data_IF_652523998540
#
_entry.id   IF_652523998540
#
_cell.length_a   1.000
_cell.length_b   1.000
_cell.length_c   1.000
_cell.angle_alpha   90.00
_cell.angle_beta   90.00
_cell.angle_gamma   90.00
#
_symmetry.space_group_name_H-M   'P 1'
#
loop_
_entity.id
_entity.type
_entity.pdbx_description
1 polymer ?
#
# COMPACT_ATOMS: atom_id res chain seq x y z
N UNK A 1 -1.10 -13.42 -2.00
CA UNK A 1 -1.77 -12.48 -2.94
C UNK A 1 -0.47 -11.15 -2.63
N UNK A 2 0.28 -10.73 -3.48
CA UNK A 2 1.10 -9.33 -2.91
C UNK A 2 0.54 -8.00 -2.91
N UNK A 3 0.60 -7.26 -2.30
CA UNK A 3 0.18 -5.54 -1.44
C UNK A 3 0.95 -4.75 -1.75
N UNK A 4 1.07 -4.05 -2.82
CA UNK A 4 2.22 -2.84 -2.61
C UNK A 4 1.22 -1.95 -2.42
N UNK A 5 2.17 -0.76 -1.40
CA UNK A 5 1.13 0.28 -1.04
C UNK A 5 1.95 1.27 -1.08
N UNK A 6 1.50 2.63 -1.61
CA UNK A 6 2.27 3.54 -2.45
C UNK A 6 1.33 4.59 -1.90
N UNK A 7 2.43 5.90 -1.92
CA UNK A 7 1.34 7.14 -1.93
C UNK A 7 1.71 8.23 -2.98
N UNK A 8 0.46 8.22 -3.90
CA UNK A 8 0.20 8.93 -4.73
C UNK A 8 0.32 10.67 -4.70
N UNK A 9 0.90 11.26 -5.58
CA UNK A 9 0.43 12.80 -5.51
C UNK A 9 -0.24 13.31 -5.86
N UNK A 10 -0.38 14.61 -6.09
CA UNK A 10 -1.00 15.54 -7.38
C UNK A 10 -0.50 16.00 -8.53
N UNK A 11 0.95 15.49 -8.24
CA UNK A 11 1.72 15.49 -9.87
C UNK A 11 1.62 14.16 -10.83
N UNK A 12 0.94 13.48 -9.95
CA UNK A 12 0.84 11.70 -10.52
C UNK A 12 2.07 10.85 -10.40
N UNK A 13 2.85 11.43 -9.41
CA UNK A 13 4.08 10.80 -8.99
C UNK A 13 3.65 9.78 -7.79
N UNK A 14 3.94 8.44 -8.35
CA UNK A 14 3.71 7.05 -7.13
C UNK A 14 5.42 6.70 -6.51
N UNK A 15 4.90 6.76 -5.34
CA UNK A 15 6.28 6.42 -4.25
C UNK A 15 5.58 5.07 -4.03
N UNK A 16 6.38 4.11 -4.08
CA UNK A 16 5.81 2.71 -3.23
C UNK A 16 6.66 3.01 -1.81
N UNK A 17 5.69 2.46 -0.96
CA UNK A 17 6.42 2.73 0.73
C UNK A 17 6.35 1.16 1.29
N UNK A 18 5.41 0.64 0.84
CA UNK A 18 5.64 -1.02 1.54
C UNK A 18 5.02 -1.88 0.42
N UNK A 19 5.86 -3.14 0.85
CA UNK A 19 5.42 -4.80 -0.24
C UNK A 19 4.93 -5.40 1.10
N UNK A 20 3.79 -6.12 1.16
CA UNK A 20 3.54 -6.99 1.96
C UNK A 20 2.47 -8.59 1.14
N UNK A 21 3.38 -9.49 1.38
CA UNK A 21 2.48 -10.34 1.03
C UNK A 21 1.40 -11.74 2.31
N UNK A 22 0.47 -11.12 1.50
CA UNK A 22 -0.52 -11.61 2.51
C UNK A 22 -1.35 -12.68 1.60
N UNK A 23 -0.80 -14.20 2.48
CA UNK A 23 -1.38 -15.30 1.86
C UNK A 23 -1.80 -15.96 3.00
N UNK A 24 -3.37 -16.38 2.60
CA UNK A 24 -4.41 -16.82 3.63
C UNK A 24 -6.06 -16.15 3.24
N UNK A 25 -6.86 -17.30 3.80
CA UNK A 25 -8.04 -16.77 4.15
C UNK A 25 -8.64 -15.52 4.70
N UNK A 26 -7.33 -15.12 5.59
CA UNK A 26 -7.73 -13.72 6.46
C UNK A 26 -6.90 -12.76 6.14
N UNK A 27 -6.35 -12.54 4.72
CA UNK A 27 -5.72 -11.23 4.44
C UNK A 27 -6.14 -10.07 4.10
N UNK A 28 -7.27 -10.12 4.31
CA UNK A 28 -8.11 -8.46 4.80
C UNK A 28 -8.37 -7.89 6.25
N UNK A 29 -7.87 -9.15 7.21
CA UNK A 29 -7.64 -8.39 8.31
C UNK A 29 -6.25 -7.90 8.39
N UNK A 30 -5.03 -9.26 8.16
CA UNK A 30 -3.90 -8.88 8.05
C UNK A 30 -3.80 -7.23 7.23
N UNK A 31 -4.30 -7.12 6.26
CA UNK A 31 -3.76 -6.27 5.71
C UNK A 31 -4.50 -4.93 6.68
N UNK A 32 -5.37 -4.96 7.08
CA UNK A 32 -6.04 -3.65 8.16
C UNK A 32 -5.10 -3.29 9.18
N UNK A 33 -4.24 -4.83 9.92
CA UNK A 33 -3.46 -4.87 11.10
C UNK A 33 -2.25 -3.90 10.54
N UNK A 34 -1.78 -4.35 9.19
CA UNK A 34 -0.47 -3.95 8.96
C UNK A 34 -0.94 -2.26 8.56
N UNK A 35 -1.78 -1.89 8.35
CA UNK A 35 -2.11 -0.57 7.65
C UNK A 35 -2.60 0.64 8.97
N UNK A 36 -2.65 -0.12 9.82
CA UNK A 36 -2.60 0.62 11.06
C UNK A 36 -1.74 0.43 11.50
N UNK A 37 -0.95 -0.17 11.82
CA UNK A 37 0.91 0.04 12.22
C UNK A 37 1.06 0.71 11.43
N UNK A 38 1.30 0.47 9.99
CA UNK A 38 2.81 1.41 9.05
C UNK A 38 1.81 2.81 9.59
N UNK A 39 0.65 3.15 9.19
CA UNK A 39 0.32 4.68 9.54
C UNK A 39 0.21 5.47 10.99
N UNK A 40 1.04 4.74 11.40
CA UNK A 40 1.62 5.45 13.10
C UNK A 40 3.08 5.78 12.46
N UNK A 41 3.68 4.79 12.05
CA UNK A 41 4.87 4.76 12.10
C UNK A 41 5.43 5.67 10.70
N UNK A 42 4.79 5.53 9.26
CA UNK A 42 4.59 6.31 8.48
C UNK A 42 3.51 7.03 7.76
N UNK A 43 3.13 8.10 8.49
CA UNK A 43 1.97 8.66 8.18
C UNK A 43 2.08 9.12 6.66
N UNK A 44 0.49 9.48 6.04
CA UNK A 44 0.83 9.88 4.98
C UNK A 44 1.25 11.13 4.96
N UNK A 45 1.64 11.69 3.48
CA UNK A 45 2.74 12.88 3.16
C UNK A 45 2.08 13.95 2.77
N UNK A 46 2.14 15.03 3.03
CA UNK A 46 1.29 16.09 2.34
C UNK A 46 1.21 16.00 0.80
N UNK A 47 -0.45 16.81 0.76
CA UNK A 47 -0.70 15.96 -0.66
C UNK A 47 -0.79 14.74 -1.45
N UNK A 48 -0.41 13.87 -0.51
CA UNK A 48 -0.73 12.31 -1.05
C UNK A 48 -2.08 11.51 -1.22
N UNK A 49 -2.32 10.51 -1.47
CA UNK A 49 -3.27 9.68 -0.94
C UNK A 49 -2.62 7.83 -0.83
N UNK A 50 -3.39 7.03 -0.46
CA UNK A 50 -3.12 5.48 -0.35
C UNK A 50 -3.34 5.57 -1.74
N UNK A 51 -2.93 4.49 -2.00
CA UNK A 51 -2.57 3.75 -3.72
C UNK A 51 -2.03 2.22 -3.42
N UNK A 52 -3.41 1.40 -3.24
CA UNK A 52 -3.24 0.05 -2.90
C UNK A 52 -2.90 -0.84 -3.89
N UNK A 53 -1.86 -1.49 -4.83
CA UNK A 53 -1.95 -2.50 -5.70
C UNK A 53 -1.49 -3.71 -5.34
N UNK A 54 -2.71 -4.38 -6.08
CA UNK A 54 -1.95 -5.93 -6.59
C UNK A 54 -1.68 -6.01 -7.38
N UNK A 55 -0.79 -7.21 -8.07
CA UNK A 55 -0.41 -7.89 -8.86
C UNK A 55 -1.21 -7.98 -10.55
N UNK A 56 -2.74 -7.01 -10.20
CA UNK A 56 -3.48 -7.16 -11.30
C UNK A 56 -3.85 -5.37 -12.19
N UNK A 57 -2.60 -4.87 -11.32
CA UNK A 57 -2.20 -3.31 -11.07
C UNK A 57 -1.73 -2.86 -12.63
N UNK A 58 -2.01 -2.13 -13.04
CA UNK A 58 -0.94 -0.85 -14.32
C UNK A 58 0.51 -0.39 -13.32
N UNK A 59 0.09 -0.36 -12.06
CA UNK A 59 1.13 0.31 -10.92
C UNK A 59 1.73 -0.35 -10.61
N UNK A 60 1.48 -1.29 -10.42
CA UNK A 60 2.22 -3.05 -9.47
C UNK A 60 3.88 -3.01 -9.91
N UNK A 61 4.59 -2.77 -9.16
CA UNK A 61 5.92 -3.05 -9.99
C UNK A 61 6.73 -4.30 -9.29
N UNK A 62 6.62 -5.40 -10.00
CA UNK A 62 7.87 -6.59 -9.59
C UNK A 62 8.84 -6.27 -9.14
#
# INVERSE_FOLDING_TARGET
MTIQINHQFPDGRVEMCAHVDLNGPDFHDELRKFMKAYQKTKPLRDGAVWLFCNEKSEHFRK
#
